data_IF_280263832009
#
_entry.id   IF_280263832009
#
_cell.length_a   1.000
_cell.length_b   1.000
_cell.length_c   1.000
_cell.angle_alpha   90.00
_cell.angle_beta   90.00
_cell.angle_gamma   90.00
#
_symmetry.space_group_name_H-M   'P 1'
#
loop_
_entity.id
_entity.type
_entity.pdbx_description
1 polymer ?
#
# COMPACT_ATOMS: atom_id res chain seq x y z
N UNK A 1 34.07 40.67 22.94
CA UNK A 1 33.41 39.89 22.73
C UNK A 1 32.31 40.45 21.39
N UNK A 2 33.16 41.18 20.10
CA UNK A 2 33.09 39.86 18.87
C UNK A 2 31.52 38.60 18.73
N UNK A 3 31.26 38.95 18.10
CA UNK A 3 30.47 38.88 16.50
C UNK A 3 29.94 37.43 16.43
N UNK A 4 28.67 37.58 15.81
CA UNK A 4 28.02 36.48 14.98
C UNK A 4 26.45 36.68 15.36
N UNK A 5 26.00 38.16 14.82
CA UNK A 5 24.17 38.18 14.76
C UNK A 5 24.34 39.31 13.62
N UNK A 6 25.06 39.16 12.78
CA UNK A 6 24.60 39.89 12.08
C UNK A 6 24.69 39.47 10.29
N UNK A 7 24.08 38.83 9.95
CA UNK A 7 23.52 38.35 8.52
C UNK A 7 22.46 37.90 8.18
N UNK A 8 21.20 38.87 8.58
CA UNK A 8 20.00 38.97 7.90
C UNK A 8 20.20 39.45 6.69
N UNK A 9 21.00 38.74 5.94
CA UNK A 9 21.11 39.17 4.49
C UNK A 9 19.59 38.84 3.23
N UNK A 10 18.69 39.33 3.32
CA UNK A 10 17.43 39.57 2.40
C UNK A 10 16.99 38.82 2.17
N UNK A 11 16.09 37.97 3.09
CA UNK A 11 15.37 37.02 2.19
C UNK A 11 14.16 37.39 0.97
N UNK A 12 14.51 38.28 0.30
CA UNK A 12 14.03 38.64 -0.42
C UNK A 12 14.26 38.38 -1.94
N UNK A 13 15.95 37.94 -2.29
CA UNK A 13 16.44 37.52 -2.95
C UNK A 13 17.46 36.17 -3.27
N UNK A 14 16.38 35.25 -2.68
CA UNK A 14 16.65 34.27 -2.85
C UNK A 14 16.95 33.70 -4.49
N UNK A 15 17.68 33.62 -5.78
CA UNK A 15 17.31 33.12 -6.69
C UNK A 15 17.26 31.62 -6.67
N UNK A 16 17.84 31.15 -6.26
CA UNK A 16 17.33 29.66 -6.30
C UNK A 16 15.31 29.88 -6.24
N UNK A 17 14.78 30.38 -5.20
CA UNK A 17 13.39 30.62 -5.30
C UNK A 17 12.40 30.55 -6.48
N UNK A 18 12.36 31.34 -7.36
CA UNK A 18 11.81 31.48 -8.95
C UNK A 18 11.73 30.22 -9.66
N UNK A 19 13.24 29.07 -9.76
CA UNK A 19 13.15 28.01 -10.56
C UNK A 19 12.49 26.90 -9.46
N UNK A 20 12.62 26.63 -7.95
CA UNK A 20 11.69 26.24 -7.27
C UNK A 20 10.40 25.91 -7.37
N UNK A 21 10.19 27.45 -7.96
CA UNK A 21 8.33 28.14 -7.63
C UNK A 21 7.52 27.45 -9.19
N UNK A 22 9.03 27.45 -10.24
CA UNK A 22 8.42 27.06 -11.79
C UNK A 22 8.60 25.84 -11.44
N UNK A 23 9.33 25.22 -11.02
CA UNK A 23 9.79 23.42 -11.26
C UNK A 23 7.98 22.46 -9.95
N UNK A 24 8.29 23.46 -8.99
CA UNK A 24 6.90 22.76 -8.68
C UNK A 24 5.51 23.11 -9.32
N UNK A 25 5.17 24.10 -10.20
CA UNK A 25 4.00 24.68 -11.04
C UNK A 25 4.04 23.52 -12.23
N UNK A 26 5.91 23.45 -12.63
CA UNK A 26 5.59 22.43 -13.73
C UNK A 26 5.49 21.05 -13.16
N UNK A 27 5.34 20.45 -11.96
CA UNK A 27 5.03 19.31 -11.55
C UNK A 27 3.76 19.22 -11.11
N UNK A 28 2.73 20.27 -10.82
CA UNK A 28 1.50 20.76 -10.27
C UNK A 28 0.74 20.90 -11.66
N UNK A 29 1.06 21.35 -12.77
CA UNK A 29 0.18 21.67 -13.85
C UNK A 29 0.17 20.52 -14.83
N UNK A 30 -1.15 20.80 -15.25
CA UNK A 30 -1.81 19.49 -15.91
C UNK A 30 -1.62 19.51 -17.30
N UNK A 31 -0.02 20.08 -17.77
CA UNK A 31 -0.45 20.49 -19.35
C UNK A 31 1.34 20.21 -19.33
N UNK A 32 2.48 20.53 -18.45
CA UNK A 32 3.72 20.61 -18.36
C UNK A 32 4.49 19.37 -19.59
N UNK A 33 4.54 19.82 -20.67
CA UNK A 33 5.75 18.63 -21.11
C UNK A 33 6.69 18.09 -20.29
N UNK A 34 7.40 16.24 -20.31
CA UNK A 34 8.58 16.25 -19.67
C UNK A 34 10.09 16.79 -20.20
N UNK A 35 10.01 17.40 -21.29
CA UNK A 35 10.92 17.81 -21.82
C UNK A 35 10.96 19.41 -21.06
N UNK A 36 9.72 20.12 -21.10
CA UNK A 36 10.02 21.47 -20.46
C UNK A 36 10.65 21.61 -19.33
N UNK A 37 10.37 20.39 -18.18
CA UNK A 37 10.82 20.25 -16.96
C UNK A 37 12.16 19.39 -16.82
N UNK A 38 12.93 19.28 -18.22
CA UNK A 38 14.01 18.88 -18.39
C UNK A 38 14.43 19.75 -17.93
N UNK A 39 14.37 20.95 -19.01
CA UNK A 39 14.82 21.97 -19.76
C UNK A 39 15.00 22.72 -18.41
N UNK A 40 13.87 23.27 -17.45
CA UNK A 40 13.66 24.00 -16.65
C UNK A 40 14.97 23.55 -15.36
N UNK A 41 14.87 22.09 -15.48
CA UNK A 41 15.80 21.57 -14.39
C UNK A 41 17.19 22.06 -15.00
N UNK A 42 17.69 21.62 -16.08
CA UNK A 42 18.79 21.44 -16.35
C UNK A 42 19.07 22.92 -16.65
N UNK A 43 18.18 24.06 -16.44
CA UNK A 43 18.93 26.06 -16.64
C UNK A 43 18.67 25.95 -14.93
N UNK A 44 18.41 25.60 -13.97
CA UNK A 44 18.52 25.75 -12.68
C UNK A 44 20.06 25.27 -12.29
N UNK A 45 20.33 24.28 -12.98
CA UNK A 45 21.60 23.47 -12.42
C UNK A 45 23.29 24.18 -13.09
N UNK A 46 22.23 24.68 -14.50
CA UNK A 46 23.42 25.45 -14.89
C UNK A 46 23.58 26.68 -14.29
N UNK A 47 22.89 26.95 -13.73
CA UNK A 47 22.35 28.70 -13.49
C UNK A 47 23.25 29.05 -12.07
N UNK A 48 23.59 27.82 -11.01
CA UNK A 48 23.71 27.74 -9.42
C UNK A 48 24.81 26.42 -9.40
N UNK A 49 25.53 25.51 -10.69
CA UNK A 49 26.29 24.47 -9.88
C UNK A 49 27.40 24.75 -9.93
N UNK A 50 28.18 26.41 -9.99
CA UNK A 50 29.32 26.70 -9.41
C UNK A 50 28.98 27.86 -8.45
N UNK A 51 28.23 27.76 -7.75
CA UNK A 51 27.49 28.71 -6.63
C UNK A 51 28.14 27.90 -5.04
N UNK A 52 28.66 28.83 -4.53
CA UNK A 52 28.97 28.24 -3.25
C UNK A 52 27.84 27.85 -2.05
N UNK A 53 27.07 29.00 -1.86
CA UNK A 53 25.97 29.18 -1.40
C UNK A 53 24.98 28.32 -1.58
N UNK A 54 25.09 27.59 -2.70
CA UNK A 54 24.14 26.28 -2.52
C UNK A 54 24.71 24.85 -2.82
N UNK A 55 26.05 25.21 -2.65
CA UNK A 55 26.61 23.60 -2.90
C UNK A 55 26.30 23.15 -1.84
N UNK A 56 25.78 23.47 -0.52
CA UNK A 56 25.69 22.30 0.54
C UNK A 56 23.77 22.27 0.89
N UNK A 57 23.10 23.37 0.29
CA UNK A 57 21.38 23.31 -0.12
C UNK A 57 20.94 21.83 -0.47
N UNK A 58 20.15 21.43 0.47
CA UNK A 58 19.61 20.71 0.27
C UNK A 58 18.37 20.36 -0.73
N UNK A 59 18.07 21.71 -0.73
CA UNK A 59 17.05 22.37 -2.14
C UNK A 59 17.26 22.19 -3.19
N UNK A 60 18.94 22.36 -3.49
CA UNK A 60 19.52 22.21 -4.82
C UNK A 60 20.09 21.06 -5.14
N UNK A 61 19.82 19.73 -3.82
CA UNK A 61 20.84 18.57 -4.06
C UNK A 61 18.91 18.13 -4.39
N UNK A 62 17.95 18.25 -4.17
CA UNK A 62 16.79 17.59 -4.59
C UNK A 62 16.31 18.01 -5.88
N UNK A 63 16.72 18.75 -6.52
CA UNK A 63 16.60 19.32 -8.29
C UNK A 63 17.24 18.53 -8.57
N UNK A 64 19.01 18.58 -8.23
CA UNK A 64 19.66 16.83 -9.19
C UNK A 64 19.39 16.15 -9.27
N UNK A 65 18.51 15.39 -7.94
CA UNK A 65 17.89 13.99 -8.06
C UNK A 65 16.81 14.21 -8.88
N UNK A 66 16.10 14.97 -8.71
CA UNK A 66 14.99 15.53 -9.75
C UNK A 66 15.33 15.04 -11.12
N UNK A 67 16.31 15.71 -11.64
CA UNK A 67 17.18 15.82 -12.85
C UNK A 67 17.58 14.69 -13.41
N UNK A 68 18.23 14.00 -12.62
CA UNK A 68 18.51 13.20 -12.68
C UNK A 68 17.57 11.71 -12.62
N UNK A 69 16.05 11.91 -12.19
CA UNK A 69 14.75 11.02 -12.53
C UNK A 69 14.61 11.09 -14.36
N UNK A 70 14.44 12.42 -14.63
CA UNK A 70 14.11 12.92 -15.73
C UNK A 70 14.89 12.38 -17.27
N UNK A 71 16.23 12.05 -16.92
CA UNK A 71 17.22 12.28 -17.58
C UNK A 71 17.45 11.29 -18.21
N UNK A 72 17.74 10.54 -19.15
CA UNK A 72 18.46 9.39 -20.16
C UNK A 72 19.91 8.59 -19.65
N UNK A 73 20.58 10.10 -19.38
CA UNK A 73 21.75 9.46 -19.02
C UNK A 73 21.90 10.09 -17.53
N UNK A 74 21.18 9.54 -16.70
CA UNK A 74 21.45 9.96 -15.03
C UNK A 74 22.97 9.43 -14.39
N UNK A 75 23.54 8.32 -15.44
CA UNK A 75 25.09 8.20 -14.73
C UNK A 75 25.95 9.48 -15.22
N UNK A 76 26.07 10.32 -16.09
CA UNK A 76 26.70 11.22 -16.16
C UNK A 76 25.80 12.37 -15.33
N UNK A 77 24.48 12.55 -15.17
CA UNK A 77 24.50 13.44 -14.05
C UNK A 77 25.09 13.47 -12.96
N UNK A 78 24.69 12.33 -12.37
CA UNK A 78 25.41 11.89 -10.59
C UNK A 78 26.64 11.97 -10.48
N UNK A 79 27.48 11.65 -11.84
CA UNK A 79 28.81 12.27 -11.48
C UNK A 79 29.35 13.55 -12.04
N UNK A 80 28.29 14.37 -12.68
CA UNK A 80 28.53 15.83 -12.61
C UNK A 80 28.40 16.35 -11.45
N UNK A 81 27.04 15.90 -10.47
CA UNK A 81 26.25 16.44 -9.31
C UNK A 81 27.70 16.52 -8.20
N UNK A 82 28.41 15.22 -8.55
CA UNK A 82 29.51 14.68 -7.11
C UNK A 82 31.00 15.70 -7.83
N UNK A 83 31.16 15.73 -8.98
CA UNK A 83 32.10 16.73 -9.25
C UNK A 83 31.97 18.28 -8.76
N UNK A 84 30.47 18.73 -8.83
CA UNK A 84 29.96 20.04 -8.19
C UNK A 84 30.45 20.02 -6.99
N UNK A 85 30.66 18.89 -6.07
CA UNK A 85 31.15 18.93 -4.61
C UNK A 85 29.22 18.67 -3.84
N UNK A 86 28.05 19.17 -4.26
CA UNK A 86 26.80 19.25 -4.04
C UNK A 86 26.55 18.11 -2.53
N UNK A 87 26.54 19.39 -1.37
CA UNK A 87 26.50 18.16 -0.35
C UNK A 87 26.99 16.87 0.07
N UNK A 88 27.99 17.02 -0.20
CA UNK A 88 29.39 15.74 -0.10
C UNK A 88 29.26 15.81 1.32
N UNK A 89 28.87 16.26 2.48
CA UNK A 89 29.38 16.15 4.15
C UNK A 89 27.18 16.05 4.70
N UNK A 90 27.00 15.65 3.80
CA UNK A 90 24.93 15.04 3.90
C UNK A 90 25.08 13.78 3.39
N UNK A 91 24.43 13.35 4.39
CA UNK A 91 23.94 12.08 4.50
C UNK A 91 22.48 11.76 3.34
N UNK A 92 21.99 13.03 3.26
CA UNK A 92 20.78 12.66 2.05
C UNK A 92 20.91 12.96 0.70
N UNK A 93 22.79 13.23 0.51
CA UNK A 93 23.28 13.37 -0.63
C UNK A 93 22.99 11.54 -1.13
N UNK A 94 24.09 10.39 0.03
CA UNK A 94 24.42 9.42 -0.38
C UNK A 94 23.16 8.50 -0.57
N UNK A 95 21.95 8.78 0.48
CA UNK A 95 20.82 8.29 0.81
C UNK A 95 19.82 8.07 -0.45
N UNK A 96 19.78 9.49 -0.75
CA UNK A 96 18.54 9.45 -1.61
C UNK A 96 19.16 9.11 -3.24
N UNK A 97 20.39 9.36 -3.36
CA UNK A 97 21.36 8.99 -4.92
C UNK A 97 20.93 7.42 -4.57
N UNK A 98 21.35 6.17 -3.57
CA UNK A 98 21.54 5.09 -3.41
C UNK A 98 19.76 4.83 -3.55
N UNK A 99 18.80 4.96 -3.19
CA UNK A 99 17.61 4.70 -3.35
C UNK A 99 17.74 4.60 -4.81
N UNK A 100 17.57 5.89 -5.37
CA UNK A 100 17.86 6.15 -6.96
C UNK A 100 17.86 4.83 -7.56
N UNK A 101 19.48 4.69 -7.50
CA UNK A 101 20.26 3.77 -7.88
C UNK A 101 19.26 2.37 -8.05
N UNK A 102 18.62 1.81 -6.28
CA UNK A 102 18.23 0.86 -6.20
C UNK A 102 16.99 0.85 -6.90
N UNK A 103 16.38 1.71 -7.10
CA UNK A 103 14.96 1.56 -7.94
C UNK A 103 14.99 1.37 -9.47
N UNK A 104 16.57 1.79 -10.06
CA UNK A 104 16.94 0.99 -11.39
C UNK A 104 17.33 0.08 -11.55
N UNK A 105 17.41 -0.61 -10.06
CA UNK A 105 18.00 -1.86 -10.35
C UNK A 105 19.50 -2.37 -10.07
N UNK A 106 20.11 -0.86 -10.01
CA UNK A 106 21.44 -0.95 -9.94
C UNK A 106 22.41 -1.25 -8.55
N UNK A 107 21.91 -2.32 -8.22
CA UNK A 107 22.26 -2.34 -6.55
C UNK A 107 23.93 -2.53 -6.38
N UNK A 108 24.63 -2.77 -6.86
CA UNK A 108 26.35 -2.80 -6.70
C UNK A 108 26.62 -0.87 -6.60
N UNK A 109 25.56 -0.36 -7.56
CA UNK A 109 26.15 1.25 -7.41
C UNK A 109 25.34 1.88 -6.23
N UNK A 110 24.10 1.05 -5.70
CA UNK A 110 23.51 1.86 -4.77
C UNK A 110 24.07 1.39 -3.38
N UNK A 111 24.71 0.24 -3.32
CA UNK A 111 25.68 -0.23 -2.11
C UNK A 111 27.36 0.60 -2.10
N UNK A 112 27.66 0.93 -3.36
CA UNK A 112 29.37 1.54 -2.93
C UNK A 112 28.54 2.97 -3.19
N UNK A 113 27.55 3.68 -3.19
CA UNK A 113 27.25 4.93 -2.91
C UNK A 113 27.06 5.17 -1.30
N UNK A 114 26.36 4.17 -0.68
CA UNK A 114 26.35 4.20 0.86
C UNK A 114 28.06 4.06 1.45
N UNK A 115 28.42 2.80 0.99
CA UNK A 115 30.48 3.12 1.32
C UNK A 115 31.27 4.97 0.66
N UNK A 116 30.78 5.48 -0.04
CA UNK A 116 31.23 6.26 -0.33
C UNK A 116 30.64 7.35 0.51
N UNK A 117 29.46 7.35 0.84
CA UNK A 117 28.60 8.61 1.93
C UNK A 117 29.43 8.10 3.81
N UNK A 118 30.07 7.04 3.68
CA UNK A 118 30.51 6.43 5.24
C UNK A 118 32.13 6.89 5.02
N UNK A 119 32.68 6.49 4.19
CA UNK A 119 34.05 7.22 4.19
C UNK A 119 34.32 9.19 4.14
N UNK A 120 33.10 9.57 3.29
CA UNK A 120 33.51 10.73 3.92
C UNK A 120 32.71 11.37 4.79
N UNK A 121 32.48 10.62 5.94
CA UNK A 121 31.61 10.95 7.22
C UNK A 121 30.53 12.04 7.27
N UNK A 122 29.16 11.57 6.09
CA UNK A 122 28.67 12.00 5.93
C UNK A 122 27.49 12.42 7.03
N UNK A 123 26.61 13.33 7.29
CA UNK A 123 26.06 13.60 8.53
C UNK A 123 24.30 13.60 8.02
N UNK A 124 23.60 13.21 8.70
CA UNK A 124 23.83 12.35 10.26
C UNK A 124 24.16 10.55 9.64
N UNK A 125 25.30 10.23 10.11
CA UNK A 125 26.30 9.32 10.03
C UNK A 125 25.33 7.83 10.24
N UNK A 126 25.00 7.79 11.29
CA UNK A 126 24.25 6.59 12.05
C UNK A 126 22.40 6.31 11.20
N UNK A 127 22.43 7.06 10.10
CA UNK A 127 21.23 7.51 9.47
C UNK A 127 21.57 6.51 8.14
N UNK A 128 22.85 7.39 7.54
CA UNK A 128 23.56 6.42 6.35
C UNK A 128 23.57 4.91 6.70
N UNK A 129 24.55 4.36 8.06
CA UNK A 129 24.58 2.84 8.63
C UNK A 129 23.41 2.54 8.27
N UNK A 130 21.87 2.88 9.11
CA UNK A 130 20.80 2.65 9.14
C UNK A 130 20.27 2.41 7.47
N UNK A 131 19.93 3.05 6.75
CA UNK A 131 19.60 2.89 5.52
C UNK A 131 20.79 1.74 4.99
N UNK A 132 21.96 1.80 5.13
CA UNK A 132 22.74 0.92 3.98
C UNK A 132 22.61 -0.60 4.82
N UNK A 133 22.17 -1.37 5.69
CA UNK A 133 21.84 -2.48 6.48
C UNK A 133 20.52 -2.21 5.45
N UNK A 134 19.05 -1.39 5.92
CA UNK A 134 18.36 -2.09 5.06
C UNK A 134 18.41 -2.64 3.33
N UNK A 135 19.49 -1.52 2.92
CA UNK A 135 19.61 -1.88 1.34
C UNK A 135 20.19 -3.21 1.30
N UNK A 136 21.28 -3.52 2.39
CA UNK A 136 21.50 -5.05 2.26
C UNK A 136 21.11 -6.29 2.74
N UNK A 137 19.73 -6.13 3.59
CA UNK A 137 18.75 -7.28 3.93
C UNK A 137 17.99 -7.12 2.47
N UNK A 138 17.57 -5.91 1.66
CA UNK A 138 16.77 -5.95 0.37
C UNK A 138 17.43 -6.86 -0.65
N UNK A 139 18.30 -6.48 -0.60
CA UNK A 139 19.32 -7.26 -1.74
C UNK A 139 19.86 -8.46 -1.05
N UNK A 140 19.71 -8.63 -0.06
CA UNK A 140 19.83 -10.45 -0.09
C UNK A 140 18.65 -11.23 -0.13
N UNK A 141 17.53 -10.52 0.21
CA UNK A 141 16.06 -11.01 -0.05
C UNK A 141 15.88 -11.11 -1.03
N UNK A 142 16.30 -10.68 -2.41
CA UNK A 142 16.12 -10.30 -3.83
C UNK A 142 17.13 -11.77 -4.53
N UNK A 143 18.31 -11.75 -3.74
CA UNK A 143 19.12 -12.70 -4.29
C UNK A 143 19.03 -13.95 -4.28
N UNK A 144 18.70 -14.58 -2.54
CA UNK A 144 17.73 -15.40 -2.23
C UNK A 144 16.61 -16.03 -3.58
N UNK A 145 15.79 -14.51 -3.50
CA UNK A 145 14.83 -15.08 -4.68
C UNK A 145 15.17 -15.29 -5.87
N UNK A 146 15.92 -14.43 -6.60
CA UNK A 146 16.86 -15.03 -7.82
C UNK A 146 17.31 -16.70 -7.89
N UNK A 147 18.01 -16.79 -6.66
CA UNK A 147 18.93 -18.08 -6.57
C UNK A 147 17.60 -19.10 -6.93
N UNK A 148 16.41 -19.21 -5.67
CA UNK A 148 15.20 -20.31 -5.88
C UNK A 148 15.06 -20.12 -7.41
N UNK A 149 15.14 -19.32 -8.46
CA UNK A 149 14.23 -19.19 -9.60
C UNK A 149 15.56 -20.15 -10.76
N UNK A 150 16.90 -20.46 -10.49
CA UNK A 150 17.84 -20.56 -11.26
C UNK A 150 18.41 -22.39 -10.83
N UNK A 151 18.09 -23.07 -10.10
CA UNK A 151 18.60 -24.08 -9.85
C UNK A 151 17.20 -25.32 -10.27
N UNK A 152 17.31 -25.34 -11.42
CA UNK A 152 16.51 -26.74 -11.62
C UNK A 152 17.72 -27.45 -12.06
N UNK A 153 17.94 -28.87 -11.53
CA UNK A 153 19.30 -29.52 -11.72
C UNK A 153 19.92 -30.23 -10.42
N UNK A 154 19.53 -31.12 -9.84
CA UNK A 154 20.30 -32.12 -8.97
C UNK A 154 21.35 -31.99 -7.84
N UNK A 155 20.74 -31.57 -7.13
CA UNK A 155 21.34 -33.02 -5.39
C UNK A 155 22.08 -32.10 -4.57
N UNK A 156 21.78 -32.62 -3.36
CA UNK A 156 22.25 -32.49 -1.93
C UNK A 156 23.19 -31.60 -1.64
N UNK A 157 22.84 -31.26 -0.54
CA UNK A 157 22.24 -31.44 0.94
C UNK A 157 22.84 -30.06 1.82
N UNK A 158 21.74 -30.11 2.89
CA UNK A 158 21.69 -29.51 3.87
C UNK A 158 21.64 -28.00 4.31
N UNK A 159 20.47 -27.79 3.94
CA UNK A 159 19.10 -26.82 5.61
C UNK A 159 18.16 -27.11 5.26
N UNK A 160 17.18 -27.81 6.17
CA UNK A 160 16.24 -28.33 5.71
C UNK A 160 14.77 -27.17 5.30
N UNK A 161 15.14 -27.29 3.94
CA UNK A 161 13.98 -26.23 3.02
C UNK A 161 12.84 -27.33 2.69
N UNK A 162 11.85 -27.46 3.99
CA UNK A 162 10.24 -27.35 3.57
C UNK A 162 10.03 -26.57 3.14
N UNK A 163 10.03 -26.45 1.52
CA UNK A 163 9.07 -25.96 0.38
C UNK A 163 7.46 -25.85 0.72
N UNK A 164 7.07 -25.90 1.79
CA UNK A 164 5.57 -25.77 2.43
C UNK A 164 4.99 -24.75 1.33
N UNK A 165 4.14 -25.03 0.09
CA UNK A 165 3.68 -23.80 -0.24
C UNK A 165 2.49 -23.75 0.11
N UNK A 166 2.07 -23.09 1.46
CA UNK A 166 0.80 -22.82 2.35
C UNK A 166 -0.20 -22.67 1.59
N UNK A 167 -0.25 -23.05 0.50
CA UNK A 167 -1.39 -22.93 -0.16
C UNK A 167 -1.80 -24.21 -1.08
N UNK A 168 -0.98 -25.51 -0.39
CA UNK A 168 -1.37 -26.69 -1.18
C UNK A 168 -2.64 -27.10 -0.65
N UNK A 169 -3.29 -27.71 -2.13
CA UNK A 169 -4.58 -28.32 -1.52
C UNK A 169 -4.81 -29.44 -0.44
N UNK A 170 -3.45 -29.88 -0.30
CA UNK A 170 -3.90 -31.31 1.03
C UNK A 170 -3.43 -30.55 2.48
N UNK A 171 -2.49 -29.38 2.29
CA UNK A 171 -1.78 -28.82 3.24
C UNK A 171 -3.23 -28.01 4.10
N UNK A 172 -3.85 -27.31 3.15
CA UNK A 172 -5.00 -26.91 3.55
C UNK A 172 -6.40 -27.61 4.06
N UNK A 173 -6.52 -29.00 3.26
CA UNK A 173 -7.40 -29.87 3.68
C UNK A 173 -6.73 -29.90 5.21
N UNK A 174 -5.94 -30.62 5.31
CA UNK A 174 -5.52 -31.12 7.05
C UNK A 174 -5.62 -29.71 8.09
N UNK A 175 -4.91 -28.76 7.53
CA UNK A 175 -5.45 -27.47 8.71
C UNK A 175 -6.80 -27.10 9.05
N UNK A 176 -7.92 -27.31 7.37
CA UNK A 176 -9.50 -27.28 8.05
C UNK A 176 -9.74 -28.45 8.81
N UNK A 177 -8.97 -29.45 8.67
CA UNK A 177 -9.52 -30.86 9.39
C UNK A 177 -9.06 -30.69 10.52
N UNK A 178 -7.94 -29.78 11.11
CA UNK A 178 -7.44 -29.32 12.51
C UNK A 178 -8.98 -28.16 13.15
N UNK A 179 -8.50 -27.12 12.01
CA UNK A 179 -9.68 -25.87 12.47
C UNK A 179 -11.40 -26.28 12.55
N UNK A 180 -12.14 -27.33 12.26
CA UNK A 180 -13.02 -27.68 12.09
C UNK A 180 -13.36 -27.66 13.51
N UNK A 181 -13.03 -27.92 14.44
CA UNK A 181 -13.49 -28.26 15.95
C UNK A 181 -13.79 -26.58 16.56
N UNK A 182 -13.02 -25.94 16.17
CA UNK A 182 -13.09 -24.45 16.65
C UNK A 182 -13.83 -23.94 16.00
N UNK A 183 -13.91 -23.65 14.71
CA UNK A 183 -14.83 -23.07 13.35
C UNK A 183 -15.84 -22.87 13.67
N UNK A 184 -16.81 -24.25 14.11
CA UNK A 184 -18.16 -24.58 14.48
C UNK A 184 -18.62 -23.93 15.60
N UNK A 185 -17.36 -23.02 16.60
CA UNK A 185 -18.20 -22.68 17.27
C UNK A 185 -17.83 -21.45 17.71
N UNK A 186 -17.53 -20.72 16.29
CA UNK A 186 -17.54 -19.20 16.53
C UNK A 186 -18.99 -18.78 16.05
N UNK A 187 -19.54 -17.67 17.09
CA UNK A 187 -20.77 -16.76 16.90
C UNK A 187 -20.70 -16.63 15.31
N UNK A 188 -22.46 -16.93 14.56
CA UNK A 188 -22.43 -16.77 13.13
C UNK A 188 -21.64 -17.89 11.87
N UNK A 189 -21.38 -19.01 12.55
CA UNK A 189 -21.20 -20.29 11.26
C UNK A 189 -22.33 -20.84 11.78
N UNK A 190 -22.61 -21.15 10.54
CA UNK A 190 -23.74 -22.36 9.76
C UNK A 190 -23.48 -22.99 8.67
N UNK A 191 -23.54 -24.46 9.17
CA UNK A 191 -23.53 -25.48 8.03
C UNK A 191 -24.92 -26.57 7.62
N UNK A 192 -24.63 -26.57 6.37
CA UNK A 192 -25.56 -27.35 5.28
C UNK A 192 -25.18 -28.45 5.16
N UNK A 193 -25.81 -29.52 4.83
CA UNK A 193 -25.44 -31.05 4.29
C UNK A 193 -25.65 -30.82 2.86
N UNK A 194 -26.66 -29.80 3.17
CA UNK A 194 -27.33 -29.83 1.29
C UNK A 194 -26.88 -28.71 0.56
N UNK A 195 -27.23 -28.75 -0.67
CA UNK A 195 -26.86 -27.61 -1.58
C UNK A 195 -27.60 -26.69 -1.19
N UNK A 196 -27.19 -25.47 -1.85
CA UNK A 196 -28.48 -24.18 -1.58
C UNK A 196 -29.21 -24.42 -2.66
N UNK A 197 -30.08 -24.66 -2.01
CA UNK A 197 -31.70 -24.77 -3.08
C UNK A 197 -32.91 -23.55 -2.59
N UNK A 198 -32.05 -22.35 -2.29
CA UNK A 198 -32.70 -20.98 -2.52
C UNK A 198 -33.79 -20.71 -3.61
N UNK A 199 -35.02 -20.22 -3.73
CA UNK A 199 -35.89 -19.89 -4.93
C UNK A 199 -35.10 -19.11 -6.07
N UNK A 200 -34.22 -18.88 -5.61
CA UNK A 200 -33.17 -18.18 -6.71
C UNK A 200 -32.24 -18.88 -6.59
N UNK A 201 -31.57 -19.27 -7.85
CA UNK A 201 -30.79 -20.30 -8.33
C UNK A 201 -28.83 -19.22 -8.02
N UNK A 202 -28.27 -19.57 -7.59
CA UNK A 202 -27.03 -18.04 -7.54
C UNK A 202 -26.54 -18.31 -8.34
N UNK A 203 -26.37 -19.19 -9.51
CA UNK A 203 -25.63 -19.12 -10.74
C UNK A 203 -26.66 -18.15 -11.74
N UNK A 204 -28.06 -17.63 -11.44
CA UNK A 204 -28.55 -17.03 -11.91
C UNK A 204 -28.49 -15.46 -11.52
N UNK A 205 -28.13 -15.23 -10.59
CA UNK A 205 -27.78 -13.68 -9.69
C UNK A 205 -26.72 -13.19 -10.36
N UNK A 206 -26.77 -12.84 -11.57
CA UNK A 206 -25.78 -11.75 -12.42
C UNK A 206 -26.11 -11.03 -12.32
N UNK A 207 -25.52 -10.31 -13.48
CA UNK A 207 -26.79 -8.80 -13.97
C UNK A 207 -27.97 -8.63 -14.28
N UNK A 208 -29.06 -9.74 -14.01
CA UNK A 208 -30.42 -9.62 -13.25
C UNK A 208 -30.73 -10.07 -12.32
N UNK A 209 -29.68 -9.96 -11.27
CA UNK A 209 -30.31 -10.10 -10.09
C UNK A 209 -30.96 -8.99 -9.05
N UNK A 210 -30.86 -7.58 -9.90
CA UNK A 210 -31.78 -6.80 -8.63
C UNK A 210 -33.08 -6.56 -8.30
N UNK A 211 -33.43 -6.54 -6.83
CA UNK A 211 -35.13 -6.68 -6.37
C UNK A 211 -35.22 -8.30 -6.44
N UNK A 212 -34.65 -9.27 -6.80
CA UNK A 212 -34.48 -10.69 -5.65
C UNK A 212 -34.35 -10.26 -4.54
N UNK A 213 -35.40 -11.03 -3.75
CA UNK A 213 -34.80 -12.08 -2.16
C UNK A 213 -34.97 -13.73 -2.62
N UNK A 214 -33.58 -13.29 -1.09
CA UNK A 214 -32.80 -14.70 -1.19
C UNK A 214 -33.18 -14.98 0.40
N UNK A 215 -33.64 -16.35 0.93
CA UNK A 215 -33.32 -16.50 2.15
C UNK A 215 -32.31 -17.46 2.52
N UNK A 216 -31.41 -16.89 3.52
CA UNK A 216 -30.18 -17.61 4.18
C UNK A 216 -30.31 -17.91 5.55
N UNK A 217 -30.29 -18.70 6.23
CA UNK A 217 -30.51 -18.88 7.67
C UNK A 217 -31.76 -18.16 8.51
N UNK A 218 -32.52 -18.37 7.23
CA UNK A 218 -34.32 -17.83 7.87
C UNK A 218 -34.37 -16.23 8.20
N UNK A 219 -33.07 -15.57 7.63
CA UNK A 219 -33.13 -14.31 7.11
C UNK A 219 -33.25 -13.87 5.95
N UNK A 220 -34.14 -13.28 5.29
CA UNK A 220 -34.15 -12.47 3.57
C UNK A 220 -33.89 -11.52 3.83
N UNK A 221 -32.98 -11.51 2.23
CA UNK A 221 -31.87 -10.54 2.13
C UNK A 221 -32.50 -10.00 0.91
N UNK A 222 -32.97 -8.65 0.34
CA UNK A 222 -33.74 -8.23 -0.71
C UNK A 222 -32.22 -7.78 -1.82
N UNK A 223 -31.72 -8.45 -2.62
CA UNK A 223 -30.29 -7.70 -3.54
C UNK A 223 -30.79 -6.55 -4.36
N UNK A 224 -29.71 -5.46 -3.84
CA UNK A 224 -29.97 -4.49 -4.66
C UNK A 224 -28.94 -4.26 -6.23
N UNK A 225 -28.17 -5.17 -6.08
CA UNK A 225 -26.94 -5.17 -7.57
C UNK A 225 -25.88 -5.96 -7.06
N UNK A 226 -25.11 -6.21 -7.70
CA UNK A 226 -23.72 -6.51 -7.84
C UNK A 226 -22.84 -5.78 -7.21
N UNK A 227 -22.11 -5.45 -6.24
CA UNK A 227 -20.86 -4.90 -5.43
C UNK A 227 -19.27 -5.06 -6.01
N UNK A 228 -19.09 -6.57 -6.47
CA UNK A 228 -17.80 -6.78 -6.75
C UNK A 228 -17.78 -8.19 -7.68
N UNK A 229 -16.99 -9.07 -8.27
CA UNK A 229 -17.01 -9.85 -8.96
C UNK A 229 -15.57 -10.29 -9.23
N UNK A 230 -14.98 -10.99 -8.72
CA UNK A 230 -13.81 -12.01 -8.58
C UNK A 230 -13.95 -13.49 -9.21
N UNK A 231 -12.56 -13.61 -9.37
CA UNK A 231 -12.31 -15.15 -10.34
C UNK A 231 -13.26 -16.06 -9.09
N UNK A 232 -13.17 -16.37 -7.98
CA UNK A 232 -13.55 -17.24 -6.98
C UNK A 232 -14.85 -16.56 -6.22
N UNK A 233 -14.98 -15.36 -6.42
CA UNK A 233 -16.30 -14.68 -5.73
C UNK A 233 -17.24 -13.81 -6.32
N UNK A 234 -18.69 -14.19 -6.03
CA UNK A 234 -19.77 -12.65 -6.54
C UNK A 234 -20.00 -11.92 -4.73
N UNK A 235 -19.60 -10.72 -4.87
CA UNK A 235 -20.24 -10.01 -3.73
C UNK A 235 -21.65 -9.05 -4.47
N UNK A 236 -22.45 -9.06 -3.73
CA UNK A 236 -23.84 -8.85 -3.39
C UNK A 236 -23.95 -7.59 -2.37
N UNK A 237 -24.40 -6.07 -2.88
CA UNK A 237 -25.27 -5.59 -1.95
C UNK A 237 -26.81 -5.84 -1.83
N UNK A 238 -27.07 -5.87 -0.45
CA UNK A 238 -28.19 -6.32 -0.07
C UNK A 238 -28.88 -5.66 1.33
N UNK A 239 -30.11 -5.65 1.38
CA UNK A 239 -30.94 -5.03 2.63
C UNK A 239 -31.53 -6.69 3.04
N UNK A 240 -31.20 -6.25 4.78
CA UNK A 240 -31.60 -7.55 5.38
C UNK A 240 -32.88 -7.38 6.07
N UNK A 241 -34.00 -7.87 5.52
CA UNK A 241 -35.02 -8.31 6.02
C UNK A 241 -36.20 -6.96 5.32
N UNK A 242 -35.59 -6.43 4.01
CA UNK A 242 -36.36 -5.31 3.34
C UNK A 242 -36.23 -3.81 4.35
N UNK A 243 -34.59 -3.94 5.30
CA UNK A 243 -34.75 -2.44 5.73
C UNK A 243 -33.59 -1.64 5.00
N UNK A 244 -34.22 -0.94 4.68
CA UNK A 244 -32.81 -0.02 4.23
C UNK A 244 -31.61 0.13 5.09
N UNK A 245 -32.03 0.64 6.08
CA UNK A 245 -30.92 0.71 7.05
C UNK A 245 -30.00 -0.44 7.25
N UNK A 246 -30.26 -1.61 7.35
CA UNK A 246 -28.95 -3.09 7.31
C UNK A 246 -29.06 -3.19 6.15
N UNK A 247 -27.90 -2.90 5.86
CA UNK A 247 -27.12 -2.94 4.59
C UNK A 247 -25.43 -3.88 4.52
N UNK A 248 -25.65 -4.80 3.81
CA UNK A 248 -25.16 -6.28 4.11
C UNK A 248 -24.22 -6.00 2.46
N UNK A 249 -22.92 -7.18 2.78
CA UNK A 249 -22.32 -7.38 1.66
C UNK A 249 -22.53 -8.93 1.58
N UNK A 250 -23.26 -9.84 0.72
CA UNK A 250 -23.25 -10.93 0.32
C UNK A 250 -22.02 -11.55 -0.34
N UNK A 251 -21.07 -12.12 -0.16
CA UNK A 251 -19.79 -12.92 -0.88
C UNK A 251 -20.16 -14.55 -0.91
N UNK A 252 -20.29 -14.73 -2.04
CA UNK A 252 -21.00 -15.98 -2.39
C UNK A 252 -19.49 -16.64 -3.13
N UNK A 253 -19.08 -17.89 -2.77
CA UNK A 253 -18.43 -18.33 -2.86
C UNK A 253 -18.08 -19.51 -3.79
N UNK A 254 -17.43 -20.37 -4.87
CA UNK A 254 -17.72 -21.62 -5.57
C UNK A 254 -16.40 -22.11 -5.68
N UNK A 255 -15.70 -23.23 -5.18
CA UNK A 255 -16.25 -24.09 -3.93
C UNK A 255 -16.65 -23.42 -2.76
N UNK A 256 -17.20 -24.07 -1.90
CA UNK A 256 -17.53 -23.29 -0.36
C UNK A 256 -15.95 -23.04 0.22
N UNK A 257 -15.55 -22.24 0.68
CA UNK A 257 -14.37 -21.57 1.32
C UNK A 257 -14.51 -21.30 3.04
N UNK A 258 -14.58 -22.09 3.60
CA UNK A 258 -14.58 -21.71 5.10
C UNK A 258 -13.64 -20.67 5.73
N UNK A 259 -12.23 -20.83 5.03
CA UNK A 259 -10.83 -20.53 5.36
C UNK A 259 -11.17 -18.94 5.92
N UNK A 260 -11.84 -18.15 4.64
CA UNK A 260 -12.18 -16.65 4.88
C UNK A 260 -12.73 -16.59 6.12
N UNK A 261 -13.56 -17.08 6.71
CA UNK A 261 -14.25 -16.82 7.29
C UNK A 261 -13.42 -17.23 9.02
N UNK A 262 -12.90 -18.23 9.17
CA UNK A 262 -12.12 -18.16 10.27
C UNK A 262 -10.69 -17.28 10.16
N UNK A 263 -10.28 -16.47 9.26
CA UNK A 263 -8.96 -15.27 9.01
C UNK A 263 -10.05 -14.33 9.82
N UNK A 264 -10.70 -14.10 9.70
CA UNK A 264 -11.94 -13.22 10.43
C UNK A 264 -11.69 -13.16 11.81
N UNK A 265 -12.27 -14.37 12.16
CA UNK A 265 -12.37 -14.58 13.94
C UNK A 265 -10.90 -14.66 14.50
N UNK A 266 -9.65 -14.82 13.72
CA UNK A 266 -8.06 -14.78 13.75
C UNK A 266 -7.78 -13.07 14.34
N UNK A 267 -8.65 -12.53 13.38
CA UNK A 267 -8.76 -10.48 13.68
C UNK A 267 -9.28 -10.56 14.76
N UNK A 268 -10.34 -10.91 15.11
CA UNK A 268 -11.39 -10.59 16.08
C UNK A 268 -10.60 -11.12 17.89
N UNK A 269 -9.88 -11.82 17.43
CA UNK A 269 -9.18 -12.79 18.57
C UNK A 269 -7.77 -11.92 18.56
N UNK A 270 -7.24 -11.53 17.82
CA UNK A 270 -5.37 -11.34 18.00
C UNK A 270 -5.31 -9.97 17.93
N UNK A 271 -6.40 -8.80 17.16
CA UNK A 271 -6.19 -7.24 17.14
C UNK A 271 -7.71 -6.65 18.00
N UNK A 272 -7.31 -6.03 18.90
CA UNK A 272 -7.68 -5.13 19.81
C UNK A 272 -7.69 -4.20 19.72
N UNK A 273 -9.04 -3.64 20.44
CA UNK A 273 -8.98 -1.65 20.31
C UNK A 273 -9.18 -1.16 19.26
N UNK A 274 -8.68 0.01 19.04
CA UNK A 274 -9.17 1.04 17.53
C UNK A 274 -8.85 0.27 16.59
N UNK A 275 -7.66 -0.28 16.33
CA UNK A 275 -6.54 -1.07 15.33
C UNK A 275 -7.67 -2.34 14.54
N UNK A 276 -8.35 -2.59 15.15
CA UNK A 276 -9.61 -3.79 14.71
C UNK A 276 -10.46 -3.31 13.92
N UNK A 277 -10.84 -1.83 13.98
CA UNK A 277 -12.00 -1.52 13.06
C UNK A 277 -11.31 -1.11 11.42
N UNK A 278 -10.09 -1.01 11.23
CA UNK A 278 -9.45 -0.84 10.53
C UNK A 278 -9.69 -2.77 9.34
N UNK A 279 -10.27 -3.69 9.75
CA UNK A 279 -10.26 -4.79 9.29
C UNK A 279 -11.48 -4.88 9.12
N UNK A 280 -11.78 -5.94 8.18
CA UNK A 280 -13.22 -6.30 7.62
C UNK A 280 -13.82 -6.83 8.59
N UNK A 281 -15.24 -7.23 8.56
CA UNK A 281 -16.35 -8.07 9.72
C UNK A 281 -17.06 -9.13 9.02
N UNK A 282 -16.80 -10.24 8.90
CA UNK A 282 -17.61 -11.20 8.40
C UNK A 282 -18.59 -11.41 9.62
N UNK A 283 -19.66 -11.37 9.52
CA UNK A 283 -20.76 -11.15 10.46
C UNK A 283 -21.25 -12.50 11.13
N UNK A 284 -21.37 -13.57 9.61
CA UNK A 284 -21.95 -14.45 9.48
C UNK A 284 -21.29 -15.23 8.19
N UNK A 285 -21.44 -16.70 8.26
CA UNK A 285 -21.05 -17.49 7.64
C UNK A 285 -22.04 -18.84 7.45
N UNK A 286 -22.69 -18.93 6.14
CA UNK A 286 -23.46 -20.43 5.96
C UNK A 286 -22.81 -21.37 4.36
N UNK A 287 -21.70 -22.13 4.97
CA UNK A 287 -21.61 -23.00 4.15
C UNK A 287 -22.68 -24.58 4.07
N UNK A 288 -22.75 -24.79 2.88
CA UNK A 288 -23.18 -25.21 1.67
C UNK A 288 -22.67 -26.71 1.11
N UNK A 289 -23.20 -27.60 0.66
CA UNK A 289 -21.97 -28.81 -0.28
C UNK A 289 -21.43 -28.25 -1.21
N UNK A 290 -22.15 -26.92 -2.36
CA UNK A 290 -21.65 -26.64 -3.52
C UNK A 290 -21.15 -24.97 -3.16
N UNK A 291 -21.34 -24.44 -1.94
CA UNK A 291 -20.62 -22.77 -1.75
C UNK A 291 -20.93 -22.68 -0.73
N UNK A 292 -20.53 -21.44 -0.36
CA UNK A 292 -20.24 -20.87 0.80
C UNK A 292 -20.91 -19.03 0.92
N UNK A 293 -21.55 -18.99 1.57
CA UNK A 293 -22.34 -16.82 1.30
C UNK A 293 -21.46 -16.77 2.83
N UNK A 294 -20.59 -15.73 2.77
CA UNK A 294 -20.58 -14.69 3.84
C UNK A 294 -21.55 -13.51 4.18
N UNK A 295 -21.52 -13.07 4.99
CA UNK A 295 -22.23 -12.02 5.30
C UNK A 295 -21.32 -11.39 6.02
N UNK A 296 -20.99 -9.87 5.36
CA UNK A 296 -20.01 -8.71 5.55
C UNK A 296 -20.71 -7.30 5.58
N UNK A 297 -20.20 -6.54 6.06
CA UNK A 297 -20.49 -5.13 6.26
C UNK A 297 -20.29 -4.40 5.00
N UNK A 298 -21.17 -3.72 4.56
CA UNK A 298 -20.96 -3.06 3.21
C UNK A 298 -20.25 -1.69 3.31
N UNK A 299 -19.46 -1.62 2.52
CA UNK A 299 -19.04 -0.27 2.14
C UNK A 299 -19.24 0.39 1.25
N UNK A 300 -19.88 1.67 1.03
CA UNK A 300 -20.28 1.96 -0.66
C UNK A 300 -19.57 3.21 -1.21
N UNK A 301 -17.81 3.21 -0.72
CA UNK A 301 -17.00 4.15 -1.27
C UNK A 301 -16.00 3.63 -2.01
N UNK A 302 -16.45 2.50 -2.73
CA UNK A 302 -15.70 1.56 -3.46
C UNK A 302 -14.07 1.76 -3.28
N UNK A 303 -12.86 0.94 -3.74
CA UNK A 303 -11.50 0.34 -3.63
C UNK A 303 -10.55 1.49 -3.77
N UNK A 304 -9.57 1.42 -3.18
CA UNK A 304 -8.34 2.16 -3.40
C UNK A 304 -8.27 1.98 -5.03
N UNK A 305 -8.08 0.64 -5.48
CA UNK A 305 -7.94 0.44 -6.99
C UNK A 305 -9.12 1.56 -7.85
N UNK A 306 -10.32 1.33 -7.38
CA UNK A 306 -11.67 2.27 -8.16
C UNK A 306 -10.74 3.73 -8.25
N UNK A 307 -10.05 4.06 -6.94
CA UNK A 307 -9.55 5.52 -6.85
C UNK A 307 -8.67 6.25 -7.76
N UNK A 308 -7.43 5.14 -7.79
CA UNK A 308 -6.09 5.54 -8.96
C UNK A 308 -6.75 4.95 -9.98
N UNK A 309 -7.97 4.35 -10.78
CA UNK A 309 -8.62 4.17 -12.01
C UNK A 309 -9.17 5.65 -11.79
N UNK A 310 -9.97 6.13 -11.41
CA UNK A 310 -10.57 7.55 -11.85
C UNK A 310 -9.23 8.37 -12.01
N UNK A 311 -8.33 8.68 -11.60
CA UNK A 311 -7.17 9.41 -12.08
C UNK A 311 -6.48 8.92 -12.64
N UNK A 312 -6.31 7.70 -13.61
CA UNK A 312 -5.77 7.67 -14.78
C UNK A 312 -6.97 7.69 -15.59
N UNK A 313 -8.01 7.75 -15.77
CA UNK A 313 -9.07 8.06 -16.72
C UNK A 313 -9.47 9.58 -17.24
N UNK A 314 -8.72 10.09 -16.11
CA UNK A 314 -8.86 11.79 -16.06
C UNK A 314 -7.23 12.18 -16.76
N UNK A 315 -6.26 11.28 -16.49
CA UNK A 315 -4.81 10.95 -17.26
C UNK A 315 -3.89 12.43 -16.49
N UNK A 316 -4.45 12.38 -15.09
CA UNK A 316 -3.34 12.93 -14.18
C UNK A 316 -3.18 11.73 -12.61
N UNK A 317 -1.82 11.56 -12.77
CA UNK A 317 -1.24 11.19 -11.33
C UNK A 317 -1.92 11.57 -10.23
N UNK A 318 -2.70 10.21 -9.39
CA UNK A 318 -2.87 10.65 -7.75
C UNK A 318 -1.76 11.61 -7.34
N UNK A 319 -2.09 12.58 -6.27
CA UNK A 319 -1.44 13.20 -5.74
C UNK A 319 -0.36 12.73 -5.00
N UNK A 320 0.71 13.05 -4.66
CA UNK A 320 1.97 12.65 -4.17
C UNK A 320 1.19 12.40 -2.12
N UNK A 321 0.67 13.55 -2.09
CA UNK A 321 0.27 13.93 -0.42
C UNK A 321 -0.70 12.19 -0.46
N UNK A 322 -1.71 12.30 -1.29
CA UNK A 322 -2.79 11.25 -1.39
C UNK A 322 -2.05 10.04 -1.22
N UNK A 323 -1.11 9.80 -1.78
CA UNK A 323 -0.10 8.37 -2.31
C UNK A 323 0.90 8.73 -0.77
N UNK A 324 1.14 9.33 -0.06
CA UNK A 324 2.01 9.34 1.21
C UNK A 324 1.06 8.57 2.03
N UNK A 325 -0.12 9.34 2.05
CA UNK A 325 -1.05 9.24 3.11
C UNK A 325 -1.86 7.28 2.98
N UNK A 326 -2.15 7.17 1.80
CA UNK A 326 -2.25 5.56 1.86
C UNK A 326 -1.33 4.97 1.67
N UNK A 327 -0.21 5.16 1.69
CA UNK A 327 1.37 4.62 2.16
C UNK A 327 1.60 3.84 3.25
N UNK A 328 1.54 4.82 4.52
CA UNK A 328 1.40 5.10 5.54
C UNK A 328 0.47 3.78 6.35
N UNK A 329 -1.02 4.24 5.75
CA UNK A 329 -2.21 3.68 5.90
C UNK A 329 -1.81 2.21 5.55
N UNK A 330 -1.52 1.96 4.39
CA UNK A 330 -1.33 0.45 4.13
C UNK A 330 0.15 -0.45 4.86
N UNK A 331 0.99 0.70 5.11
CA UNK A 331 2.17 0.15 5.88
C UNK A 331 1.78 -0.23 7.04
N UNK A 332 0.91 0.65 7.95
CA UNK A 332 0.14 0.22 9.42
C UNK A 332 -0.44 -1.01 9.53
N UNK A 333 -1.28 -0.88 8.37
CA UNK A 333 -2.30 -2.54 7.91
C UNK A 333 -1.81 -3.27 7.86
N UNK A 334 -0.49 -3.63 7.63
CA UNK A 334 0.97 -4.88 7.57
C UNK A 334 1.60 -4.53 8.64
N UNK A 335 2.07 -4.12 9.12
CA UNK A 335 2.74 -3.75 10.46
C UNK A 335 2.19 -4.69 11.36
N UNK A 336 0.62 -4.21 11.84
CA UNK A 336 -0.31 -4.53 12.88
C UNK A 336 -0.66 -6.03 12.32
N UNK A 337 -0.92 -6.18 11.13
CA UNK A 337 -0.88 -8.04 11.06
C UNK A 337 0.19 -9.06 11.38
N UNK A 338 1.11 -8.13 10.95
CA UNK A 338 2.03 -9.34 11.09
C UNK A 338 3.01 -9.23 12.28
N UNK A 339 2.42 -8.21 13.17
CA UNK A 339 2.68 -7.58 14.83
C UNK A 339 1.95 -9.23 15.50
N UNK A 340 0.72 -9.40 15.17
CA UNK A 340 -0.01 -10.54 15.14
C UNK A 340 0.00 -11.76 14.68
N UNK A 341 1.39 -12.33 13.82
CA UNK A 341 1.46 -13.67 13.24
C UNK A 341 0.48 -13.74 12.31
N UNK A 342 -0.34 -12.95 11.59
CA UNK A 342 -0.95 -13.28 10.78
C UNK A 342 -0.05 -12.91 9.08
N UNK A 343 -0.05 -13.08 8.04
CA UNK A 343 0.14 -13.22 6.59
C UNK A 343 -1.35 -12.82 5.99
N UNK A 344 -1.34 -11.99 5.06
CA UNK A 344 -2.46 -11.79 4.11
C UNK A 344 -2.34 -12.65 2.78
N UNK A 345 -1.31 -12.56 1.98
CA UNK A 345 -0.84 -13.23 0.67
C UNK A 345 -1.61 -12.63 -0.33
N UNK A 346 -2.07 -11.33 -0.55
CA UNK A 346 -2.80 -10.93 -1.38
C UNK A 346 -2.94 -9.18 -1.36
N UNK A 347 -1.96 -8.65 -0.79
CA UNK A 347 -1.80 -7.23 -0.60
C UNK A 347 -2.12 -6.86 -1.49
N UNK A 348 -3.26 -5.30 -1.80
CA UNK A 348 -3.26 -5.08 -3.40
C UNK A 348 -4.29 -3.82 -3.45
N UNK A 349 -4.43 -3.11 -3.85
CA UNK A 349 -5.33 -1.46 -4.34
C UNK A 349 -7.02 -2.44 -4.11
N UNK A 350 -7.67 -3.26 -4.77
CA UNK A 350 -8.72 -3.79 -5.11
C UNK A 350 -9.20 -4.52 -3.62
N UNK A 351 -8.33 -5.10 -2.65
CA UNK A 351 -9.01 -5.44 -1.47
C UNK A 351 -8.72 -4.82 -0.16
N UNK A 352 -8.61 -3.20 -0.66
CA UNK A 352 -8.82 -2.18 0.02
C UNK A 352 -9.85 -1.39 -0.16
N UNK A 353 -10.65 -1.43 0.80
CA UNK A 353 -11.92 -0.22 0.58
C UNK A 353 -11.67 1.27 1.04
N UNK A 354 -12.04 2.29 0.67
CA UNK A 354 -12.07 3.52 1.45
C UNK A 354 -12.87 3.12 2.51
N UNK A 355 -13.24 4.46 3.54
CA UNK A 355 -14.02 4.81 4.01
C UNK A 355 -13.83 6.45 4.67
N UNK A 356 -14.60 7.26 4.44
CA UNK A 356 -14.99 8.42 4.84
C UNK A 356 -15.74 8.42 6.32
N UNK A 357 -15.36 9.80 7.05
CA UNK A 357 -16.06 9.59 8.03
C UNK A 357 -17.78 10.28 7.97
N UNK A 358 -18.71 9.69 8.92
CA UNK A 358 -19.96 9.64 8.81
C UNK A 358 -20.29 11.51 8.42
N UNK A 359 -19.41 12.10 9.01
CA UNK A 359 -19.82 13.64 9.13
C UNK A 359 -19.07 14.79 8.36
N UNK A 360 -19.41 15.75 7.46
CA UNK A 360 -18.84 16.96 6.89
C UNK A 360 -17.25 17.24 7.42
N UNK A 361 -16.23 17.31 7.35
CA UNK A 361 -14.80 17.57 7.43
C UNK A 361 -15.32 19.24 7.69
N UNK A 362 -15.10 19.95 8.46
CA UNK A 362 -14.92 21.20 8.95
C UNK A 362 -13.40 21.64 8.50
N UNK A 363 -12.95 22.67 8.20
CA UNK A 363 -12.11 23.10 7.90
C UNK A 363 -11.04 23.19 9.08
N UNK A 364 -11.74 23.08 9.84
CA UNK A 364 -10.74 22.95 11.62
C UNK A 364 -10.07 21.72 12.08
N UNK A 365 -10.78 20.73 11.27
CA UNK A 365 -10.16 19.43 11.59
C UNK A 365 -8.81 18.91 11.12
N UNK A 366 -8.42 19.30 9.77
CA UNK A 366 -7.40 19.80 9.51
C UNK A 366 -6.17 20.31 9.76
N UNK A 367 -6.36 21.40 10.94
CA UNK A 367 -5.05 21.89 11.27
C UNK A 367 -4.64 21.70 12.39
N UNK A 368 -5.48 21.18 13.48
CA UNK A 368 -5.14 20.85 14.91
C UNK A 368 -4.58 19.46 15.01
N UNK A 369 -4.69 18.91 13.92
CA UNK A 369 -4.08 17.24 13.99
C UNK A 369 -2.40 16.42 13.96
N UNK A 370 -1.83 17.85 15.15
CA UNK A 370 -0.34 17.81 15.07
C UNK A 370 -0.26 16.46 16.18
N UNK A 371 -0.20 15.21 15.91
CA UNK A 371 0.10 13.88 16.71
C UNK A 371 0.35 12.87 16.04
N UNK A 372 0.36 11.25 16.38
CA UNK A 372 1.08 10.62 15.59
C UNK A 372 -0.28 10.07 14.74
N UNK A 373 0.21 9.86 13.51
CA UNK A 373 -1.44 9.35 12.79
C UNK A 373 -2.42 7.87 13.31
N UNK A 374 -1.80 7.18 14.23
CA UNK A 374 -2.44 6.51 14.73
C UNK A 374 -3.14 6.59 16.13
N UNK A 375 -3.61 7.98 16.01
CA UNK A 375 -4.69 8.84 17.30
C UNK A 375 -5.51 9.47 16.47
N UNK A 376 -5.00 9.73 14.91
CA UNK A 376 -6.11 10.77 14.33
C UNK A 376 -7.20 9.71 13.01
N UNK A 377 -6.95 8.43 12.93
CA UNK A 377 -7.90 7.76 11.89
C UNK A 377 -9.48 7.06 12.72
N UNK A 378 -9.70 7.59 13.78
CA UNK A 378 -10.63 6.58 13.77
C UNK A 378 -12.32 6.27 12.82
N UNK A 379 -12.34 7.52 12.25
CA UNK A 379 -13.29 7.51 11.34
C UNK A 379 -13.33 7.76 9.93
N UNK A 380 -12.16 7.84 9.10
CA UNK A 380 -11.27 8.29 8.12
C UNK A 380 -10.14 7.35 7.47
N UNK A 381 -10.31 6.99 6.62
CA UNK A 381 -9.04 6.03 6.21
C UNK A 381 -9.52 4.53 5.15
N UNK A 382 -8.04 4.07 5.19
CA UNK A 382 -8.13 2.49 4.53
C UNK A 382 -9.49 1.54 5.29
N UNK A 383 -9.74 0.15 4.58
CA UNK A 383 -10.66 -0.68 5.78
C UNK A 383 -9.99 -1.80 4.37
N UNK A 384 -9.51 -2.99 4.84
CA UNK A 384 -9.31 -4.27 4.42
C UNK A 384 -10.74 -4.94 4.44
N UNK A 385 -11.01 -6.15 3.44
CA UNK A 385 -12.09 -6.74 3.08
C UNK A 385 -12.07 -8.08 2.83
N UNK A 386 -10.89 -8.65 2.36
CA UNK A 386 -10.67 -9.99 1.67
C UNK A 386 -9.46 -10.71 1.80
N UNK A 387 -9.65 -11.70 2.75
CA UNK A 387 -8.47 -12.61 2.46
C UNK A 387 -8.86 -13.63 1.47
N UNK A 388 -8.28 -13.13 0.24
CA UNK A 388 -8.49 -14.17 -1.17
C UNK A 388 -7.49 -15.14 -1.23
N UNK A 389 -7.56 -16.13 -2.32
CA UNK A 389 -6.42 -16.90 -3.14
C UNK A 389 -6.50 -16.09 -4.06
N UNK A 390 -5.59 -15.46 -4.82
CA UNK A 390 -5.39 -15.32 -6.31
C UNK A 390 -5.14 -16.37 -7.58
#
# INVERSE_FOLDING_TARGET
>A
MATFYNSLTSATDDPLLPFLWSVKNALEGSGGSSQNLLNLLGDCIISFKDSEQYRNDVRFLKIWILYMGVSSDFGSVFMEMLNCNVCTKNASLYVWSACFFELKGRLHDALTIYHLGISRNAEPIEWLKKAQALCHQRISETWKAAERQKIDYKGSTELGNIGINPWDSSILEDLMKKINPTIKKFYGYHLSTKSYTGKVALSTLKNASRNKVIEIGGRKYHIKGCAGQGGFAQVYKAFVNSDPNDVVALKIQKPAFPWEFYMYRQLDMRITGRERSSYGLAQRIHLYADCSILICDYLAHGTLQDVINTYAVQGKPMEEVLCIYYTIEMLHMVETLHGVGLIHGDFKPDNLLIRYARDDLTEEGFLDRSGPSCDQTGEEGLFWISFQMT
#
